data_IF_610600080029
#
_entry.id   IF_610600080029
#
_cell.length_a   1.000
_cell.length_b   1.000
_cell.length_c   1.000
_cell.angle_alpha   90.00
_cell.angle_beta   90.00
_cell.angle_gamma   90.00
#
_symmetry.space_group_name_H-M   'P 1'
#
loop_
_entity.id
_entity.type
_entity.pdbx_description
1 polymer ?
#
# COMPACT_ATOMS: atom_id res chain seq x y z
N UNK A 1 6.95 -15.70 -17.30
CA UNK A 1 8.11 -15.37 -18.21
C UNK A 1 8.88 -14.31 -17.47
N UNK A 2 8.62 -13.62 -16.65
CA UNK A 2 9.62 -12.41 -15.81
C UNK A 2 10.28 -12.98 -14.34
N UNK A 3 8.84 -14.26 -14.21
CA UNK A 3 9.59 -14.68 -12.70
C UNK A 3 10.66 -15.49 -13.33
N UNK A 4 11.32 -16.25 -14.30
CA UNK A 4 12.96 -16.52 -14.80
C UNK A 4 13.28 -15.05 -15.17
N UNK A 5 13.21 -14.35 -15.54
CA UNK A 5 14.00 -13.74 -15.59
C UNK A 5 14.45 -12.96 -14.12
N UNK A 6 13.71 -12.81 -13.25
CA UNK A 6 13.75 -12.60 -11.72
C UNK A 6 15.03 -13.57 -11.51
N UNK A 7 14.98 -14.58 -11.87
CA UNK A 7 15.78 -15.78 -11.43
C UNK A 7 17.17 -15.88 -11.84
N UNK A 8 17.15 -15.41 -13.06
CA UNK A 8 18.39 -15.19 -14.15
C UNK A 8 19.07 -13.78 -13.53
N UNK A 9 18.52 -12.81 -13.33
CA UNK A 9 19.15 -11.71 -12.82
C UNK A 9 20.00 -11.29 -11.12
N UNK A 10 18.80 -12.48 -10.38
CA UNK A 10 19.48 -12.44 -8.56
C UNK A 10 20.76 -13.35 -8.99
N UNK A 11 20.63 -14.71 -10.05
CA UNK A 11 22.01 -15.44 -9.54
C UNK A 11 23.08 -14.82 -10.23
N UNK A 12 22.75 -14.03 -11.36
CA UNK A 12 23.74 -13.61 -12.45
C UNK A 12 24.57 -12.43 -11.40
N UNK A 13 23.99 -11.91 -10.71
CA UNK A 13 24.38 -10.60 -9.91
C UNK A 13 25.62 -10.76 -8.71
N UNK A 14 25.63 -11.87 -8.18
CA UNK A 14 26.78 -12.68 -7.57
C UNK A 14 28.01 -13.02 -8.00
N UNK A 15 27.81 -14.25 -9.29
CA UNK A 15 28.87 -14.44 -10.27
C UNK A 15 29.35 -13.21 -10.83
N UNK A 16 28.76 -12.31 -11.63
CA UNK A 16 29.27 -11.01 -12.38
C UNK A 16 29.81 -10.03 -11.02
N UNK A 17 29.38 -9.27 -9.89
CA UNK A 17 29.29 -8.59 -9.81
C UNK A 17 29.55 -8.36 -7.98
N UNK A 18 29.49 -9.92 -7.70
CA UNK A 18 29.92 -10.39 -5.70
C UNK A 18 28.78 -9.24 -5.45
N UNK A 19 27.74 -8.93 -5.70
CA UNK A 19 26.53 -8.51 -5.14
C UNK A 19 24.99 -9.05 -4.72
N UNK A 20 24.56 -8.95 -3.61
CA UNK A 20 23.78 -9.34 -2.95
C UNK A 20 22.21 -8.36 -2.74
N UNK A 21 21.23 -8.80 -3.49
CA UNK A 21 19.81 -7.70 -3.60
C UNK A 21 19.23 -8.25 -2.51
N UNK A 22 18.98 -7.56 -1.12
CA UNK A 22 18.44 -7.89 -0.14
C UNK A 22 16.34 -7.61 -0.47
N UNK A 23 16.09 -6.64 -1.05
CA UNK A 23 15.07 -5.95 -1.30
C UNK A 23 14.89 -6.14 -2.65
N UNK A 24 13.39 -6.43 -2.80
CA UNK A 24 13.00 -6.60 -4.19
C UNK A 24 11.78 -5.49 -4.22
N UNK A 25 11.59 -4.10 -5.28
CA UNK A 25 10.34 -3.92 -5.60
C UNK A 25 9.64 -4.08 -6.50
N UNK A 26 8.24 -4.40 -6.04
CA UNK A 26 7.18 -4.84 -7.58
C UNK A 26 6.06 -4.13 -7.61
N UNK A 27 5.38 -4.15 -8.38
CA UNK A 27 3.95 -3.22 -8.84
C UNK A 27 3.31 -3.96 -8.08
N UNK A 28 2.91 -4.73 -6.92
CA UNK A 28 2.18 -5.69 -6.17
C UNK A 28 2.13 -7.28 -6.70
N UNK A 29 2.32 -7.49 -8.02
CA UNK A 29 2.48 -9.05 -7.85
C UNK A 29 3.75 -10.04 -7.43
N UNK A 30 2.97 -10.62 -6.96
CA UNK A 30 4.09 -11.31 -5.96
C UNK A 30 4.74 -12.77 -6.56
N UNK A 31 4.56 -12.72 -7.95
CA UNK A 31 4.94 -14.18 -8.92
C UNK A 31 6.50 -14.53 -8.80
N UNK A 32 6.94 -13.55 -9.63
CA UNK A 32 8.74 -13.47 -9.65
C UNK A 32 9.08 -13.52 -8.09
N UNK A 33 8.13 -12.56 -6.61
CA UNK A 33 8.69 -13.04 -5.95
C UNK A 33 9.14 -14.42 -4.67
N UNK A 34 7.98 -15.24 -5.27
CA UNK A 34 7.54 -16.07 -4.89
C UNK A 34 8.74 -17.11 -5.26
N UNK A 35 8.92 -16.77 -6.35
CA UNK A 35 9.89 -17.78 -7.51
C UNK A 35 11.26 -17.48 -6.86
N UNK A 36 11.90 -16.43 -6.85
CA UNK A 36 12.88 -16.15 -5.76
C UNK A 36 13.65 -16.88 -4.34
N UNK A 37 11.70 -16.57 -3.56
CA UNK A 37 12.03 -17.43 -2.36
C UNK A 37 12.36 -18.92 -2.29
N UNK A 38 11.66 -19.96 -3.67
CA UNK A 38 12.27 -21.00 -4.00
C UNK A 38 13.65 -20.92 -4.24
N UNK A 39 13.76 -20.35 -5.29
CA UNK A 39 15.45 -20.58 -5.76
C UNK A 39 16.55 -19.93 -4.71
N UNK A 40 15.87 -19.65 -3.59
CA UNK A 40 17.40 -18.95 -3.01
C UNK A 40 18.40 -18.46 -3.06
N UNK A 41 18.77 -17.65 -4.43
CA UNK A 41 19.94 -17.24 -4.91
C UNK A 41 20.94 -16.97 -4.43
N UNK A 42 21.00 -16.72 -3.13
CA UNK A 42 21.91 -16.32 -2.18
C UNK A 42 22.21 -17.93 -0.83
N UNK A 43 21.10 -18.41 -0.82
CA UNK A 43 21.69 -19.70 0.32
C UNK A 43 20.44 -19.10 1.57
N UNK A 44 20.51 -19.85 2.00
CA UNK A 44 19.40 -19.36 3.35
C UNK A 44 19.76 -18.75 4.51
N UNK A 45 21.04 -18.24 4.63
CA UNK A 45 21.66 -17.50 5.42
C UNK A 45 21.05 -15.88 5.07
N UNK A 46 20.52 -15.40 4.10
CA UNK A 46 20.10 -14.44 3.12
C UNK A 46 18.62 -14.29 3.24
N UNK A 47 18.24 -13.28 4.30
CA UNK A 47 16.69 -12.78 3.91
C UNK A 47 16.03 -12.17 2.85
N UNK A 48 15.25 -12.31 2.13
CA UNK A 48 15.03 -11.54 0.91
C UNK A 48 13.67 -11.02 1.11
N UNK A 49 13.36 -9.78 1.38
CA UNK A 49 12.18 -9.25 1.43
C UNK A 49 11.20 -7.97 0.24
N UNK A 50 9.88 -8.10 0.28
CA UNK A 50 9.33 -7.52 -0.96
C UNK A 50 8.44 -6.29 -0.26
N UNK A 51 8.93 -5.17 -1.42
CA UNK A 51 8.42 -3.80 -1.02
C UNK A 51 7.56 -3.50 -2.33
N UNK A 52 6.62 -2.96 -1.90
CA UNK A 52 5.51 -2.62 -3.22
C UNK A 52 5.94 -0.98 -3.71
N UNK A 53 5.98 -1.01 -4.65
CA UNK A 53 6.27 0.86 -5.23
C UNK A 53 4.81 1.97 -4.83
N UNK A 54 5.55 3.29 -4.64
CA UNK A 54 4.70 4.15 -4.06
C UNK A 54 3.84 3.87 -5.03
N UNK A 55 3.83 3.89 -6.33
CA UNK A 55 2.71 3.97 -7.43
C UNK A 55 1.74 3.25 -7.04
N UNK A 56 1.92 1.73 -6.80
CA UNK A 56 0.90 0.61 -6.26
C UNK A 56 0.10 0.74 -4.95
N UNK A 57 0.89 1.58 -4.27
CA UNK A 57 0.47 2.04 -2.79
C UNK A 57 -0.58 3.13 -3.16
N UNK A 58 -0.45 3.90 -3.97
CA UNK A 58 -1.33 5.17 -4.45
C UNK A 58 -2.20 4.56 -4.84
N UNK A 59 -2.22 3.81 -5.55
CA UNK A 59 -3.41 3.46 -6.42
C UNK A 59 -4.33 2.22 -6.05
N UNK A 60 -3.84 1.47 -4.64
CA UNK A 60 -4.98 0.60 -4.03
C UNK A 60 -5.32 1.80 -3.08
N UNK A 61 -4.79 2.58 -2.49
CA UNK A 61 -5.52 3.42 -1.84
C UNK A 61 -6.47 4.15 -2.54
N UNK A 62 -6.41 4.87 -3.33
CA UNK A 62 -7.50 5.37 -4.41
C UNK A 62 -8.37 4.40 -4.60
N UNK A 63 -8.11 3.38 -4.90
CA UNK A 63 -9.63 2.51 -5.20
C UNK A 63 -10.19 2.09 -3.82
N UNK A 64 -10.05 2.14 -2.70
CA UNK A 64 -10.02 1.68 -1.47
C UNK A 64 -11.40 2.79 -1.38
N UNK A 65 -10.48 4.07 -1.46
CA UNK A 65 -10.98 5.04 -1.30
C UNK A 65 -12.45 5.13 -1.58
N UNK A 66 -12.54 4.87 -3.33
CA UNK A 66 -13.44 5.05 -4.33
C UNK A 66 -14.40 3.96 -3.87
N UNK A 67 -14.25 2.79 -4.05
CA UNK A 67 -15.42 1.98 -3.16
C UNK A 67 -15.61 2.42 -1.79
N UNK A 68 -15.29 2.86 -0.96
CA UNK A 68 -15.74 3.21 0.36
C UNK A 68 -17.12 4.51 -0.05
N UNK A 69 -16.41 5.11 -0.38
CA UNK A 69 -17.50 6.11 -0.74
C UNK A 69 -18.64 5.66 -2.07
N UNK A 70 -18.40 5.02 -2.37
CA UNK A 70 -19.31 4.19 -3.48
C UNK A 70 -20.35 3.27 -2.43
N UNK A 71 -20.02 3.06 -1.47
CA UNK A 71 -20.36 1.61 -0.89
C UNK A 71 -21.21 2.63 0.07
N UNK A 72 -21.00 4.11 1.07
CA UNK A 72 -21.83 4.91 1.59
C UNK A 72 -23.00 6.00 0.86
N UNK A 73 -22.81 5.73 -0.22
CA UNK A 73 -24.00 6.28 -1.31
C UNK A 73 -25.13 5.41 -1.44
N UNK A 74 -24.15 3.91 -1.47
CA UNK A 74 -25.36 2.98 -1.85
C UNK A 74 -26.41 3.03 -0.43
N UNK A 75 -25.74 2.80 0.55
CA UNK A 75 -26.22 2.87 2.18
C UNK A 75 -27.12 4.47 2.60
N UNK A 76 -27.56 5.32 1.94
CA UNK A 76 -28.49 5.90 2.14
C UNK A 76 -27.43 7.31 3.20
N UNK A 77 -26.39 7.00 3.72
CA UNK A 77 -25.66 7.49 4.17
C UNK A 77 -25.06 8.68 3.45
N UNK A 78 -25.80 10.37 3.74
CA UNK A 78 -25.03 11.21 3.04
C UNK A 78 -23.84 11.55 3.25
N UNK A 79 -22.59 11.57 2.34
CA UNK A 79 -21.83 11.93 2.29
C UNK A 79 -21.99 13.46 2.66
N UNK A 80 -21.00 13.87 3.50
CA UNK A 80 -20.78 14.86 4.15
C UNK A 80 -20.16 16.11 3.30
N UNK A 81 -19.01 15.10 2.48
CA UNK A 81 -17.84 15.98 1.49
C UNK A 81 -18.72 16.54 0.13
N UNK A 82 -20.36 16.31 -0.50
CA UNK A 82 -20.51 16.98 -1.51
C UNK A 82 -21.41 17.99 -1.07
N UNK A 83 -20.62 19.34 -0.77
CA UNK A 83 -20.56 20.65 -0.01
C UNK A 83 -20.71 21.85 -1.63
N UNK A 84 -21.49 21.43 -2.76
CA UNK A 84 -21.65 22.49 -3.09
C UNK A 84 -21.77 24.07 -2.39
N UNK A 85 -21.28 25.10 -2.32
CA UNK A 85 -21.29 26.13 -1.71
C UNK A 85 -22.56 26.40 -1.84
N UNK A 86 -23.74 26.83 -1.58
CA UNK A 86 -24.96 27.22 -1.59
C UNK A 86 -25.04 27.99 -0.56
N UNK A 87 -24.53 29.29 -0.32
CA UNK A 87 -24.77 30.09 0.57
C UNK A 87 -26.39 30.34 1.14
N UNK A 88 -26.60 29.33 2.31
CA UNK A 88 -28.07 29.83 3.26
C UNK A 88 -27.82 30.01 4.56
N UNK A 89 -28.02 31.14 5.06
CA UNK A 89 -27.58 31.87 6.49
C UNK A 89 -27.98 31.07 7.56
N UNK A 90 -27.17 30.65 8.54
CA UNK A 90 -28.04 30.84 9.87
C UNK A 90 -28.58 29.55 10.30
N UNK A 91 -27.83 28.85 11.16
CA UNK A 91 -28.83 27.75 12.45
C UNK A 91 -27.41 26.92 13.16
N UNK A 92 -27.92 27.73 14.73
CA UNK A 92 -26.62 26.94 15.19
C UNK A 92 -27.03 25.41 15.54
N UNK A 93 -25.77 24.39 15.68
CA UNK A 93 -25.95 23.39 16.41
C UNK A 93 -24.50 23.20 16.93
N UNK A 94 -24.66 22.64 17.87
CA UNK A 94 -22.98 22.81 18.36
C UNK A 94 -22.31 21.67 18.36
N UNK A 95 -20.73 21.96 18.17
CA UNK A 95 -19.85 20.91 17.87
C UNK A 95 -19.52 19.67 19.07
N UNK A 96 -19.68 19.04 19.08
CA UNK A 96 -18.51 18.25 20.33
C UNK A 96 -17.46 18.69 20.45
N UNK A 97 -16.90 19.21 21.01
CA UNK A 97 -15.59 19.25 21.70
C UNK A 97 -14.38 17.71 21.89
N UNK A 98 -13.87 18.09 20.56
CA UNK A 98 -12.61 16.74 20.22
C UNK A 98 -11.58 17.44 20.94
N UNK A 99 -11.24 17.20 22.34
CA UNK A 99 -10.25 17.74 23.17
C UNK A 99 -10.41 17.07 24.34
N UNK A 100 -10.57 15.65 24.56
CA UNK A 100 -10.10 14.86 25.94
C UNK A 100 -9.98 13.02 25.49
N UNK A 101 -8.44 12.79 24.62
CA UNK A 101 -8.36 12.16 25.25
C UNK A 101 -6.68 12.07 25.33
N UNK A 102 -6.57 12.50 26.48
CA UNK A 102 -5.02 12.45 26.93
C UNK A 102 -4.57 10.84 26.83
N UNK A 103 -2.98 10.63 26.42
CA UNK A 103 -1.87 10.23 27.32
C UNK A 103 -2.43 8.92 28.63
N UNK A 104 -2.13 7.87 27.60
CA UNK A 104 -1.82 6.54 28.58
C UNK A 104 -1.07 5.55 28.41
N UNK A 105 0.36 5.69 28.30
CA UNK A 105 1.71 5.35 27.83
C UNK A 105 2.03 5.10 29.66
N UNK A 106 1.36 3.68 30.33
CA UNK A 106 2.14 2.91 31.40
C UNK A 106 1.13 1.48 31.27
#
# INVERSE_FOLDING_TARGET
MEAKIMEILWSRSVERHGLQYTIMVSDGDSKAFNRLLEVEPYGPDVSLSKENCTNHVGKCLSKTLHNLVADCSKKGHHSWAKGTWSSHSRGHSKTPDITRTSNSWQ
#
